data_IF_609632463779
#
_entry.id   IF_609632463779
#
_cell.length_a   1.000
_cell.length_b   1.000
_cell.length_c   1.000
_cell.angle_alpha   90.00
_cell.angle_beta   90.00
_cell.angle_gamma   90.00
#
_symmetry.space_group_name_H-M   'P 1'
#
loop_
_entity.id
_entity.type
_entity.pdbx_description
1 polymer ?
#
# COMPACT_ATOMS: atom_id res chain seq x y z
N UNK A 1 4.16 -11.19 -5.69
CA UNK A 1 4.46 -9.76 -5.18
C UNK A 1 6.38 -9.58 -4.32
N UNK A 2 6.64 -10.56 -3.68
CA UNK A 2 7.79 -10.59 -3.01
C UNK A 2 8.86 -11.54 -4.06
N UNK A 3 10.21 -11.71 -3.96
CA UNK A 3 11.15 -12.55 -4.41
C UNK A 3 11.92 -13.52 -3.61
N UNK A 4 11.80 -14.59 -3.98
CA UNK A 4 11.96 -15.67 -3.07
C UNK A 4 13.42 -15.34 -2.79
N UNK A 5 14.05 -15.61 -1.18
CA UNK A 5 15.28 -15.16 -0.75
C UNK A 5 15.84 -13.87 -0.66
N UNK A 6 15.07 -13.46 -0.79
CA UNK A 6 15.09 -11.45 -0.23
C UNK A 6 14.08 -11.02 0.99
N UNK A 7 14.63 -10.07 1.42
CA UNK A 7 14.20 -9.46 2.52
C UNK A 7 13.67 -8.47 1.93
N UNK A 8 12.32 -7.72 2.06
CA UNK A 8 11.21 -6.98 1.70
C UNK A 8 10.92 -6.35 3.08
N UNK A 9 10.10 -5.02 2.57
CA UNK A 9 9.51 -4.34 3.69
C UNK A 9 7.90 -4.00 3.48
N UNK A 10 7.33 -3.61 4.11
CA UNK A 10 5.80 -3.23 3.77
C UNK A 10 5.66 -2.28 4.88
N UNK A 11 5.69 -1.24 4.87
CA UNK A 11 5.19 0.26 5.51
C UNK A 11 4.31 1.00 5.69
N UNK A 12 3.58 1.75 6.51
CA UNK A 12 2.56 2.36 6.41
C UNK A 12 2.44 3.26 7.54
N UNK A 13 1.85 4.67 7.18
CA UNK A 13 1.51 4.79 8.62
C UNK A 13 0.10 4.17 9.30
N UNK A 14 -0.64 4.55 10.39
CA UNK A 14 -1.70 3.65 10.62
C UNK A 14 -3.10 3.38 9.91
N UNK A 15 -3.82 3.03 9.93
CA UNK A 15 -4.87 2.15 9.21
C UNK A 15 -5.21 2.13 7.65
N UNK A 16 -4.00 2.48 7.00
CA UNK A 16 -3.45 2.04 5.76
C UNK A 16 -3.74 0.40 4.95
N UNK A 17 -4.04 -0.26 6.35
CA UNK A 17 -4.34 -2.00 5.97
C UNK A 17 -2.99 -2.60 5.57
N UNK A 18 -2.19 -2.41 6.03
CA UNK A 18 -0.74 -2.82 6.18
C UNK A 18 -1.08 -4.91 6.27
N UNK A 19 -1.35 -4.90 7.06
CA UNK A 19 -2.04 -5.94 7.54
C UNK A 19 -3.03 -7.15 6.51
N UNK A 20 -3.93 -6.49 6.31
CA UNK A 20 -4.42 -6.99 4.97
C UNK A 20 -3.68 -7.06 3.57
N UNK A 21 -2.97 -6.46 3.56
CA UNK A 21 -1.92 -6.10 2.16
C UNK A 21 -1.13 -7.39 2.12
N UNK A 22 -0.58 -7.31 3.13
CA UNK A 22 0.11 -8.61 3.40
C UNK A 22 -0.39 -10.22 3.65
N UNK A 23 -1.55 -10.02 4.40
CA UNK A 23 -2.37 -11.56 4.74
C UNK A 23 -3.09 -11.55 3.33
N UNK A 24 -2.96 -10.98 2.71
CA UNK A 24 -3.72 -10.87 0.95
C UNK A 24 -2.14 -12.18 0.01
N UNK A 25 -1.19 -11.96 0.23
CA UNK A 25 -0.47 -12.41 -0.23
C UNK A 25 -0.15 -13.49 0.69
N UNK A 26 -0.19 -13.52 1.89
CA UNK A 26 -0.36 -15.42 2.35
C UNK A 26 -1.45 -15.71 2.29
N UNK A 27 -2.50 -15.27 2.01
CA UNK A 27 -3.87 -16.29 1.05
C UNK A 27 -3.71 -17.01 -0.34
N UNK A 28 -2.91 -15.76 -1.00
CA UNK A 28 -2.16 -16.42 -2.34
C UNK A 28 -1.29 -17.73 -2.27
N UNK A 29 -0.37 -17.35 -1.64
CA UNK A 29 0.55 -18.89 -1.28
C UNK A 29 -0.03 -19.71 -0.23
N UNK A 30 -1.05 -20.00 0.30
CA UNK A 30 -1.63 -20.94 0.60
C UNK A 30 -2.31 -21.51 -0.23
N UNK A 31 -3.11 -21.37 -1.22
CA UNK A 31 -3.87 -21.94 -2.40
C UNK A 31 -3.09 -21.61 -3.34
N UNK A 32 -1.58 -21.52 -3.76
CA UNK A 32 -1.29 -22.13 -4.87
C UNK A 32 -0.48 -23.58 -3.79
N UNK A 33 -0.72 -23.91 -2.33
CA UNK A 33 -0.02 -24.94 -1.76
C UNK A 33 0.74 -24.99 -1.19
N UNK A 34 1.47 -23.43 -0.96
CA UNK A 34 2.79 -23.13 -0.51
C UNK A 34 2.69 -22.99 0.99
N UNK A 35 3.61 -23.49 2.04
CA UNK A 35 3.50 -23.18 3.52
C UNK A 35 4.22 -21.67 3.64
N UNK A 36 3.31 -21.24 4.54
CA UNK A 36 3.66 -20.32 5.24
C UNK A 36 4.01 -19.91 6.45
N UNK A 37 5.54 -19.08 6.98
CA UNK A 37 5.78 -18.90 8.33
C UNK A 37 4.97 -17.50 8.92
N UNK A 38 4.24 -17.36 9.86
CA UNK A 38 3.84 -15.81 10.25
C UNK A 38 4.38 -15.62 11.87
N UNK A 39 5.81 -14.65 11.82
CA UNK A 39 6.26 -14.54 13.40
C UNK A 39 5.87 -13.21 13.53
N UNK A 40 4.89 -13.04 14.45
CA UNK A 40 4.23 -11.35 15.32
C UNK A 40 4.50 -11.29 16.40
N UNK A 41 5.14 -10.68 16.40
CA UNK A 41 5.48 -9.48 17.83
C UNK A 41 4.79 -8.78 18.31
N UNK A 42 3.57 -8.31 17.35
CA UNK A 42 2.57 -7.36 17.95
C UNK A 42 1.38 -8.39 18.94
N UNK A 43 0.65 -9.56 18.19
CA UNK A 43 -1.05 -9.97 18.28
C UNK A 43 -0.69 -11.06 18.79
N UNK A 44 -2.24 -11.85 18.36
CA UNK A 44 -1.91 -13.20 18.80
C UNK A 44 -2.83 -13.73 16.70
N UNK A 45 -2.86 -15.15 17.15
CA UNK A 45 -3.48 -15.69 15.79
C UNK A 45 -4.38 -15.24 15.36
N UNK A 46 -5.78 -14.94 16.14
CA UNK A 46 -6.80 -15.15 16.08
C UNK A 46 -7.27 -13.86 14.57
N UNK A 47 -6.63 -12.78 14.86
CA UNK A 47 -7.02 -11.51 13.82
C UNK A 47 -6.52 -12.21 12.35
N UNK A 48 -5.43 -13.22 12.93
CA UNK A 48 -4.90 -12.82 11.13
C UNK A 48 -5.48 -14.22 10.72
N UNK A 49 -6.16 -15.37 11.30
CA UNK A 49 -6.84 -16.49 10.77
C UNK A 49 -8.23 -16.02 10.58
N UNK A 50 -8.85 -15.52 11.18
CA UNK A 50 -10.18 -14.48 11.10
C UNK A 50 -10.07 -13.69 9.25
N UNK A 51 -8.82 -12.90 8.90
CA UNK A 51 -8.67 -12.40 7.81
C UNK A 51 -8.32 -13.23 6.96
N UNK A 52 -7.77 -14.45 7.22
CA UNK A 52 -7.73 -15.46 6.22
C UNK A 52 -8.95 -16.34 6.08
N UNK A 53 -9.87 -16.52 6.58
CA UNK A 53 -10.72 -17.30 6.49
C UNK A 53 -11.66 -15.85 6.04
N UNK A 54 -12.26 -14.50 6.30
CA UNK A 54 -12.61 -13.55 5.50
C UNK A 54 -12.50 -13.82 3.71
N UNK A 55 -11.16 -13.99 3.50
CA UNK A 55 -10.80 -13.89 2.23
C UNK A 55 -11.01 -15.18 2.08
N UNK A 56 -12.06 -15.94 2.34
CA UNK A 56 -12.35 -17.30 1.87
C UNK A 56 -10.87 -18.43 1.70
N UNK A 57 -10.15 -18.46 2.46
CA UNK A 57 -8.93 -19.39 2.60
C UNK A 57 -9.81 -20.60 3.20
N UNK A 58 -9.72 -22.12 2.49
CA UNK A 58 -10.08 -22.88 3.07
C UNK A 58 -9.73 -23.46 4.33
N UNK A 59 -10.24 -23.30 5.41
CA UNK A 59 -9.68 -23.92 6.91
C UNK A 59 -8.70 -25.10 7.09
N UNK A 60 -8.68 -26.10 6.35
CA UNK A 60 -8.20 -26.97 5.80
C UNK A 60 -7.02 -26.65 5.59
N UNK A 61 -6.50 -25.77 4.62
CA UNK A 61 -5.19 -25.25 3.84
C UNK A 61 -4.66 -24.45 5.10
N UNK A 62 -5.34 -24.09 6.04
CA UNK A 62 -5.00 -23.02 7.09
C UNK A 62 -4.48 -23.64 7.84
N UNK A 63 -4.92 -24.87 8.36
CA UNK A 63 -4.37 -25.62 9.14
C UNK A 63 -3.20 -26.30 8.91
N UNK A 64 -3.00 -26.80 7.34
CA UNK A 64 -2.11 -27.42 6.67
C UNK A 64 -0.93 -26.55 6.25
N UNK A 65 -0.82 -25.44 6.07
CA UNK A 65 -0.24 -24.75 5.40
C UNK A 65 0.24 -23.13 6.08
N UNK A 66 -0.32 -22.75 7.04
CA UNK A 66 -0.17 -21.10 7.89
C UNK A 66 0.52 -22.05 9.46
N UNK A 67 1.45 -21.22 9.56
CA UNK A 67 2.69 -21.44 10.62
C UNK A 67 2.63 -20.09 11.33
N UNK A 68 1.73 -20.25 12.44
CA UNK A 68 1.78 -18.75 13.29
C UNK A 68 2.83 -19.23 14.27
N UNK A 69 4.01 -18.12 14.48
CA UNK A 69 4.73 -18.29 15.63
C UNK A 69 4.76 -16.61 16.13
N UNK A 70 4.48 -16.86 17.66
CA UNK A 70 4.61 -15.66 18.63
C UNK A 70 5.68 -16.03 19.40
N UNK A 71 6.44 -15.32 18.78
CA UNK A 71 8.18 -15.08 20.40
C UNK A 71 7.59 -14.39 21.70
N UNK A 72 7.85 -14.91 22.71
CA UNK A 72 8.20 -14.73 23.87
C UNK A 72 9.51 -14.35 24.26
N UNK A 73 9.98 -14.98 23.97
CA UNK A 73 11.67 -14.23 24.02
C UNK A 73 12.80 -14.27 22.36
N UNK A 74 13.73 -13.68 22.94
CA UNK A 74 14.27 -13.61 21.51
C UNK A 74 14.77 -14.79 20.77
N UNK A 75 14.70 -15.08 19.68
CA UNK A 75 14.66 -15.95 18.36
C UNK A 75 16.27 -16.18 17.59
N UNK A 76 17.18 -15.26 18.27
CA UNK A 76 18.22 -15.43 17.65
C UNK A 76 19.76 -16.24 18.08
N UNK A 77 19.30 -17.20 19.08
CA UNK A 77 20.51 -17.80 19.99
C UNK A 77 19.54 -19.12 20.82
N UNK A 78 20.53 -20.25 20.79
CA UNK A 78 19.81 -21.07 21.81
C UNK A 78 18.34 -21.76 21.05
N UNK A 79 17.86 -22.90 21.81
CA UNK A 79 16.82 -23.28 21.68
C UNK A 79 15.67 -22.78 20.66
N UNK A 80 15.30 -21.55 20.95
CA UNK A 80 14.67 -20.18 19.74
C UNK A 80 14.56 -20.57 18.75
N UNK A 81 15.88 -20.20 18.60
CA UNK A 81 16.63 -20.13 16.97
C UNK A 81 16.70 -21.82 16.52
N UNK A 82 16.59 -22.90 17.01
CA UNK A 82 17.01 -24.29 16.64
C UNK A 82 15.33 -24.71 16.25
N UNK A 83 14.07 -24.16 16.96
CA UNK A 83 12.89 -24.10 17.05
C UNK A 83 12.58 -23.58 15.54
N UNK A 84 12.58 -22.76 15.22
CA UNK A 84 12.38 -21.63 14.13
C UNK A 84 13.52 -22.23 12.64
N UNK A 85 14.53 -22.70 12.86
CA UNK A 85 15.25 -23.66 12.07
C UNK A 85 14.67 -25.08 11.67
N UNK A 86 13.91 -25.70 12.45
CA UNK A 86 12.99 -27.05 12.39
C UNK A 86 11.92 -26.58 11.58
N UNK A 87 11.00 -25.48 12.33
CA UNK A 87 10.04 -25.30 11.33
C UNK A 87 10.59 -24.42 9.78
N UNK A 88 11.50 -24.00 9.55
CA UNK A 88 11.61 -23.40 8.48
C UNK A 88 12.04 -24.69 7.26
N UNK A 89 12.95 -26.09 7.89
CA UNK A 89 12.94 -26.73 7.02
C UNK A 89 12.09 -28.08 7.13
N UNK A 90 11.50 -28.16 8.30
CA UNK A 90 10.15 -28.85 7.88
C UNK A 90 9.21 -29.11 7.07
N UNK A 91 9.00 -27.62 6.67
CA UNK A 91 7.62 -27.15 5.74
C UNK A 91 8.05 -26.40 4.42
N UNK A 92 9.54 -25.55 4.44
CA UNK A 92 10.00 -25.41 3.60
C UNK A 92 8.97 -24.24 3.04
N UNK A 93 8.42 -22.64 4.00
CA UNK A 93 8.06 -22.17 3.39
C UNK A 93 8.58 -21.25 2.07
N UNK A 94 7.80 -20.58 1.20
CA UNK A 94 7.67 -19.83 0.60
C UNK A 94 7.72 -17.88 0.66
N UNK A 95 7.33 -18.08 1.81
CA UNK A 95 6.73 -17.04 2.22
C UNK A 95 7.15 -16.73 4.10
N UNK A 96 7.85 -15.81 4.40
CA UNK A 96 8.03 -15.57 5.64
C UNK A 96 7.72 -13.91 6.33
N UNK A 97 6.59 -14.10 6.97
CA UNK A 97 5.99 -12.52 7.45
C UNK A 97 6.46 -12.34 9.16
N UNK A 98 7.06 -11.02 9.04
CA UNK A 98 7.38 -10.67 10.41
C UNK A 98 6.80 -9.10 10.65
N UNK A 99 5.85 -9.70 11.36
CA UNK A 99 5.17 -8.42 11.85
C UNK A 99 5.73 -7.85 13.14
N UNK A 100 5.75 -6.54 13.41
CA UNK A 100 6.15 -5.65 14.47
C UNK A 100 7.99 -5.34 14.75
N UNK A 101 8.05 -5.22 13.75
CA UNK A 101 9.84 -5.12 13.38
C UNK A 101 10.66 -4.44 14.79
N UNK A 102 9.65 -3.37 14.91
CA UNK A 102 10.69 -2.68 15.96
C UNK A 102 10.02 -3.09 17.34
N UNK A 103 9.23 -3.88 17.72
CA UNK A 103 9.11 -4.90 18.71
C UNK A 103 9.55 -5.78 18.60
N UNK A 104 9.95 -6.62 17.62
CA UNK A 104 11.46 -7.37 17.11
C UNK A 104 12.51 -7.11 17.63
N UNK A 105 13.17 -5.85 17.14
CA UNK A 105 14.00 -5.17 17.58
C UNK A 105 14.26 -5.37 18.96
N UNK A 106 13.38 -4.93 20.20
CA UNK A 106 13.17 -4.49 21.43
C UNK A 106 13.36 -5.87 22.17
N UNK A 107 12.42 -6.76 22.09
CA UNK A 107 12.64 -8.24 22.14
C UNK A 107 13.95 -8.92 22.14
N UNK A 108 14.58 -8.38 21.44
CA UNK A 108 16.12 -8.85 21.19
C UNK A 108 17.53 -7.74 21.88
N UNK A 109 16.99 -6.94 22.61
CA UNK A 109 18.06 -6.12 23.04
C UNK A 109 17.91 -5.01 22.45
N UNK A 110 17.87 -4.83 21.02
CA UNK A 110 18.08 -3.86 20.04
C UNK A 110 17.25 -2.62 20.09
N UNK A 111 18.09 -1.51 19.86
CA UNK A 111 17.22 0.29 19.57
C UNK A 111 16.78 0.33 18.11
N UNK A 112 15.36 0.57 18.25
CA UNK A 112 15.08 0.68 16.53
C UNK A 112 15.29 1.52 16.33
N UNK A 113 15.96 2.22 16.60
CA UNK A 113 16.97 4.33 16.55
C UNK A 113 18.25 4.13 16.40
N UNK A 114 18.67 3.15 16.57
CA UNK A 114 20.47 3.05 16.47
C UNK A 114 20.47 2.22 14.76
N UNK A 115 21.25 2.79 13.91
CA UNK A 115 21.73 2.55 13.00
C UNK A 115 22.47 1.11 12.80
N UNK A 116 23.38 0.83 13.49
CA UNK A 116 23.80 -0.13 13.35
C UNK A 116 23.76 -1.61 14.31
N UNK A 117 22.66 -1.32 14.74
CA UNK A 117 21.58 -2.45 15.71
C UNK A 117 20.48 -2.56 14.63
N UNK A 118 20.10 -1.70 14.20
CA UNK A 118 18.92 -1.95 13.01
C UNK A 118 19.42 -3.01 11.60
N UNK A 119 20.72 -2.57 11.48
CA UNK A 119 21.60 -3.18 10.61
C UNK A 119 21.87 -4.30 11.11
N UNK A 120 21.82 -4.55 12.46
CA UNK A 120 22.83 -6.12 13.17
C UNK A 120 21.46 -7.27 13.27
N UNK A 121 20.22 -6.62 13.61
CA UNK A 121 18.70 -6.98 13.40
C UNK A 121 18.59 -7.80 11.95
N UNK A 122 18.91 -7.19 11.31
CA UNK A 122 18.70 -6.97 9.86
C UNK A 122 18.71 -8.43 9.12
N UNK A 123 20.49 -8.59 9.78
CA UNK A 123 21.17 -9.87 9.62
C UNK A 123 20.83 -11.19 10.29
N UNK A 124 20.94 -10.99 11.57
CA UNK A 124 20.59 -12.16 12.05
C UNK A 124 18.96 -13.02 12.09
N UNK A 125 18.12 -11.87 11.56
CA UNK A 125 16.99 -12.62 11.59
C UNK A 125 16.25 -12.91 9.85
N UNK A 126 16.06 -11.68 9.47
CA UNK A 126 15.45 -11.54 8.40
C UNK A 126 16.40 -12.28 7.10
N UNK A 127 17.53 -11.54 7.18
CA UNK A 127 18.83 -12.03 6.18
C UNK A 127 18.53 -13.74 6.35
N UNK A 128 18.97 -14.06 7.72
CA UNK A 128 19.19 -15.46 7.68
C UNK A 128 17.75 -16.65 7.25
N UNK A 129 16.29 -16.09 7.14
CA UNK A 129 15.62 -16.71 6.87
C UNK A 129 15.52 -16.61 5.42
N UNK A 130 15.57 -15.14 4.66
CA UNK A 130 15.94 -15.36 3.26
C UNK A 130 16.83 -15.80 2.71
N UNK A 131 18.07 -16.33 3.12
CA UNK A 131 18.86 -17.45 2.73
C UNK A 131 18.44 -19.05 3.04
N UNK A 132 17.39 -19.06 3.63
CA UNK A 132 17.31 -21.01 3.76
C UNK A 132 16.08 -20.68 2.62
N UNK A 133 15.92 -19.78 1.62
CA UNK A 133 14.95 -19.89 0.59
C UNK A 133 14.10 -18.95 -0.11
N UNK A 134 12.90 -19.01 0.99
CA UNK A 134 11.58 -17.86 1.68
C UNK A 134 12.01 -16.31 0.68
N UNK A 135 10.80 -15.60 0.25
CA UNK A 135 10.82 -13.93 0.59
C UNK A 135 10.37 -14.09 2.13
N UNK A 136 11.45 -13.02 2.51
CA UNK A 136 11.12 -12.57 3.78
C UNK A 136 10.17 -11.11 4.00
N UNK A 137 9.49 -11.23 4.43
CA UNK A 137 8.07 -9.41 4.86
C UNK A 137 8.47 -9.08 6.41
N UNK A 138 9.31 -8.10 5.83
CA UNK A 138 9.33 -7.35 7.57
C UNK A 138 8.01 -5.97 7.58
N UNK A 139 6.60 -6.27 8.37
CA UNK A 139 5.80 -5.33 8.38
C UNK A 139 6.50 -4.15 9.65
N UNK A 140 6.14 -2.73 9.11
CA UNK A 140 6.38 -1.93 10.28
C UNK A 140 5.68 -1.06 10.35
N UNK A 141 5.28 -0.10 11.29
CA UNK A 141 4.90 1.00 11.56
C UNK A 141 5.67 2.64 10.70
N UNK A 142 5.33 3.28 9.76
CA UNK A 142 5.90 4.90 9.74
C UNK A 142 5.80 5.63 11.00
N UNK A 143 6.06 6.58 11.73
CA UNK A 143 5.72 7.72 12.15
C UNK A 143 5.64 8.49 11.22
N UNK A 144 4.44 9.26 11.48
CA UNK A 144 4.46 10.40 10.62
C UNK A 144 5.23 11.58 10.64
N UNK A 145 5.76 11.82 9.24
CA UNK A 145 7.40 12.70 8.80
C UNK A 145 6.59 14.16 9.02
N UNK A 146 6.97 15.42 10.26
CA UNK A 146 6.65 16.58 10.32
C UNK A 146 7.03 17.30 9.06
N UNK A 147 7.21 16.60 7.34
CA UNK A 147 8.24 17.55 6.91
C UNK A 147 8.30 17.03 5.27
N UNK A 148 7.18 16.14 4.85
CA UNK A 148 7.04 16.28 3.49
C UNK A 148 8.31 15.20 3.09
N UNK A 149 8.74 14.43 3.59
CA UNK A 149 10.19 13.74 3.75
C UNK A 149 9.51 12.20 2.60
N UNK A 150 8.37 12.38 2.49
CA UNK A 150 8.28 10.78 1.30
C UNK A 150 8.78 9.37 2.15
N UNK A 151 10.12 9.16 0.97
CA UNK A 151 10.51 7.62 0.67
C UNK A 151 11.81 7.73 2.11
N UNK A 152 11.62 8.99 3.12
CA UNK A 152 13.39 9.12 3.56
C UNK A 152 11.82 9.54 5.48
N UNK A 153 11.02 8.82 5.78
CA UNK A 153 10.49 8.81 7.33
C UNK A 153 11.83 8.47 8.14
N UNK A 154 12.24 9.39 8.90
CA UNK A 154 12.96 8.94 9.95
C UNK A 154 13.07 7.62 10.72
N UNK A 155 14.02 7.00 10.72
CA UNK A 155 14.07 5.41 11.25
C UNK A 155 14.33 4.17 9.14
N UNK A 156 13.29 4.90 8.92
CA UNK A 156 13.08 4.15 7.32
C UNK A 156 14.05 4.26 6.40
N UNK A 157 15.13 4.89 6.44
CA UNK A 157 16.10 5.25 5.33
C UNK A 157 17.13 3.62 5.92
N UNK A 158 17.62 3.22 7.43
CA UNK A 158 18.42 2.74 7.43
C UNK A 158 17.72 1.20 7.50
N UNK A 159 16.10 0.96 7.52
CA UNK A 159 15.64 -0.28 6.89
C UNK A 159 15.72 -0.46 5.71
N UNK A 160 14.99 0.51 5.05
CA UNK A 160 15.85 0.49 3.76
C UNK A 160 17.00 0.18 3.26
N UNK A 161 18.03 0.61 3.33
CA UNK A 161 19.39 0.10 2.92
C UNK A 161 19.49 -1.61 3.17
N UNK A 162 19.11 -2.34 4.16
CA UNK A 162 19.22 -3.48 4.13
C UNK A 162 18.55 -4.45 3.38
N UNK A 163 17.13 -3.61 2.66
CA UNK A 163 16.39 -4.06 1.79
C UNK A 163 17.32 -4.84 0.52
N UNK A 164 16.89 -5.88 0.25
CA UNK A 164 17.30 -6.16 -1.08
C UNK A 164 16.83 -6.89 -2.11
N UNK A 165 15.18 -7.10 -1.49
CA UNK A 165 14.36 -7.42 -2.76
C UNK A 165 13.44 -5.97 -2.70
N UNK A 166 11.99 -6.07 -2.41
CA UNK A 166 11.36 -4.52 -2.74
C UNK A 166 11.08 -3.72 -1.34
N UNK A 167 11.11 -2.86 -1.33
CA UNK A 167 10.69 -1.95 -0.12
C UNK A 167 9.05 -1.39 -0.60
N UNK A 168 7.84 -1.69 0.22
CA UNK A 168 6.98 -0.93 -0.11
C UNK A 168 6.48 0.10 1.21
N UNK A 169 5.86 0.97 0.46
CA UNK A 169 5.13 2.35 0.82
C UNK A 169 3.50 1.91 0.58
N UNK A 170 2.88 1.73 1.95
CA UNK A 170 1.28 2.36 1.71
C UNK A 170 0.87 3.31 2.18
N UNK A 171 -0.18 4.05 1.01
CA UNK A 171 -0.38 4.98 1.22
C UNK A 171 -2.57 5.20 1.61
N UNK A 172 -2.88 5.15 2.76
CA UNK A 172 -4.21 5.37 2.57
C UNK A 172 -5.10 5.92 1.37
N UNK A 173 -6.03 5.26 0.89
CA UNK A 173 -6.89 6.12 -0.49
C UNK A 173 -8.23 6.25 0.23
N UNK A 174 -8.44 5.65 0.64
CA UNK A 174 -10.09 5.32 1.55
C UNK A 174 -10.11 4.34 2.29
N UNK A 175 -10.29 4.78 3.66
CA UNK A 175 -10.07 3.46 4.92
C UNK A 175 -10.91 2.43 4.94
N UNK A 176 -10.62 1.35 5.45
CA UNK A 176 -10.54 0.20 5.54
C UNK A 176 -12.11 0.41 6.63
N UNK A 177 -13.01 0.04 6.38
CA UNK A 177 -14.85 -0.20 7.18
C UNK A 177 -15.36 -1.46 6.58
N UNK A 178 -15.90 -2.15 7.67
CA UNK A 178 -16.74 -3.34 7.10
C UNK A 178 -17.89 -2.43 6.89
N UNK A 179 -18.70 -3.34 5.86
CA UNK A 179 -19.38 -3.22 4.47
C UNK A 179 -19.33 -1.86 3.32
N UNK A 180 -17.64 -1.81 3.73
CA UNK A 180 -16.96 -0.58 2.16
C UNK A 180 -15.67 -1.51 1.69
N UNK A 181 -15.76 -0.27 0.13
CA UNK A 181 -14.35 -0.73 -0.51
C UNK A 181 -13.48 0.31 0.29
N UNK A 182 -12.11 -0.43 1.03
CA UNK A 182 -11.20 0.19 1.29
C UNK A 182 -10.19 0.18 0.27
N UNK A 183 -9.14 0.86 -0.23
CA UNK A 183 -8.23 1.27 -0.97
C UNK A 183 -6.78 1.71 -0.41
N UNK A 184 -5.89 1.72 -0.62
CA UNK A 184 -4.44 1.63 0.13
C UNK A 184 -3.67 1.38 -1.78
N UNK A 185 -2.87 2.74 -1.95
CA UNK A 185 -2.14 2.79 -2.76
C UNK A 185 -0.70 2.21 -2.47
N UNK A 186 -0.32 1.42 -2.98
CA UNK A 186 0.81 0.68 -2.98
C UNK A 186 1.88 1.63 -3.86
N UNK A 187 2.95 1.90 -2.80
CA UNK A 187 4.27 2.85 -3.42
C UNK A 187 5.61 1.48 -3.59
N UNK A 188 6.21 1.26 -4.42
CA UNK A 188 7.91 1.15 -4.28
C UNK A 188 8.56 2.24 -4.25
N UNK A 189 9.18 2.41 -2.86
CA UNK A 189 10.52 2.77 -2.09
C UNK A 189 11.60 2.92 -2.61
N UNK A 190 12.01 1.22 -3.07
CA UNK A 190 12.94 0.53 -3.50
C UNK A 190 12.83 -0.81 -4.06
N UNK A 191 13.66 -1.39 -5.06
CA UNK A 191 12.88 -2.10 -6.35
C UNK A 191 14.26 -2.85 -6.36
N UNK A 192 14.94 -3.73 -5.10
CA UNK A 192 16.68 -4.20 -6.03
C UNK A 192 16.89 -4.74 -7.45
N UNK A 193 15.81 -6.33 -7.45
CA UNK A 193 15.77 -6.79 -8.74
C UNK A 193 15.10 -5.84 -10.02
N UNK A 194 14.60 -4.85 -9.46
CA UNK A 194 14.05 -4.17 -10.57
C UNK A 194 12.61 -4.63 -11.30
N UNK A 195 12.33 -6.10 -11.08
CA UNK A 195 10.70 -6.09 -12.23
C UNK A 195 9.58 -5.83 -11.86
N UNK A 196 9.52 -5.66 -10.47
CA UNK A 196 8.71 -4.85 -9.60
C UNK A 196 7.87 -3.38 -10.27
N UNK A 197 9.17 -2.40 -10.10
CA UNK A 197 9.68 -1.10 -10.77
C UNK A 197 9.37 -0.55 -12.48
N UNK A 198 9.49 -2.13 -12.95
CA UNK A 198 9.13 -2.33 -14.56
C UNK A 198 7.67 -2.01 -14.88
N UNK A 199 7.03 -2.38 -13.74
CA UNK A 199 5.33 -2.83 -13.76
C UNK A 199 4.76 -1.52 -12.93
N UNK A 200 5.33 -0.56 -12.89
CA UNK A 200 4.55 0.46 -11.93
C UNK A 200 4.87 1.82 -12.68
N UNK A 201 4.04 2.58 -12.07
CA UNK A 201 4.18 4.06 -12.95
C UNK A 201 4.77 5.06 -12.32
N UNK A 202 5.25 5.85 -12.79
CA UNK A 202 5.81 7.46 -11.93
C UNK A 202 4.87 7.43 -11.00
N UNK A 203 5.38 8.32 -9.72
CA UNK A 203 4.50 8.42 -8.60
C UNK A 203 5.29 9.83 -7.90
N UNK A 204 4.56 10.54 -6.59
CA UNK A 204 5.53 11.44 -5.88
C UNK A 204 6.32 11.21 -5.08
N UNK A 205 7.15 12.43 -5.24
CA UNK A 205 8.27 11.98 -4.08
C UNK A 205 9.29 11.02 -4.07
N UNK A 206 9.70 10.29 -5.33
CA UNK A 206 10.55 9.75 -6.17
C UNK A 206 9.94 8.14 -5.90
N UNK A 207 8.84 7.80 -5.58
CA UNK A 207 8.15 6.70 -5.25
C UNK A 207 7.50 5.94 -6.82
N UNK A 208 7.73 5.23 -6.87
CA UNK A 208 6.65 4.66 -8.07
C UNK A 208 5.16 4.09 -7.60
N UNK A 209 4.21 4.21 -8.01
CA UNK A 209 3.00 3.84 -8.04
C UNK A 209 2.89 2.27 -8.90
N UNK A 210 3.02 1.08 -7.82
CA UNK A 210 2.86 -0.34 -8.44
C UNK A 210 1.62 -0.69 -8.33
N UNK A 211 0.46 -0.45 -7.70
CA UNK A 211 -0.93 -0.24 -7.75
C UNK A 211 -1.63 0.16 -6.78
N UNK A 212 -3.08 0.12 -6.62
CA UNK A 212 -3.98 0.24 -6.08
C UNK A 212 -4.05 -1.45 -5.02
N UNK A 213 -4.00 -1.35 -3.61
CA UNK A 213 -4.30 -2.81 -2.89
C UNK A 213 -5.91 -2.25 -2.79
N UNK A 214 -7.24 -2.81 -3.18
CA UNK A 214 -8.24 -2.92 -2.62
C UNK A 214 -9.10 -4.09 -1.95
N UNK A 215 -9.68 -3.32 -0.74
CA UNK A 215 -10.96 -4.25 -0.34
C UNK A 215 -11.75 -4.02 -0.32
N UNK A 216 -12.73 -5.14 -0.97
CA UNK A 216 -14.11 -4.94 -0.51
C UNK A 216 -14.32 -5.41 0.43
N UNK A 217 -15.18 -4.93 1.40
CA UNK A 217 -15.70 -5.78 2.32
C UNK A 217 -17.61 -5.89 2.23
N UNK A 218 -18.14 -6.79 2.32
CA UNK A 218 -18.95 -7.39 1.79
C UNK A 218 -20.06 -7.62 3.11
N UNK A 219 -19.53 -8.18 3.82
CA UNK A 219 -19.93 -8.55 5.35
C UNK A 219 -18.67 -8.95 6.58
N UNK A 220 -18.84 -9.08 7.66
CA UNK A 220 -17.62 -9.34 8.48
C UNK A 220 -16.95 -10.44 7.80
N UNK A 221 -18.02 -11.68 7.94
CA UNK A 221 -16.79 -12.78 7.44
C UNK A 221 -16.67 -13.07 5.46
N UNK A 222 -16.55 -12.32 4.66
CA UNK A 222 -16.01 -11.98 3.63
C UNK A 222 -15.57 -10.77 3.03
N UNK A 223 -14.50 -10.83 2.45
CA UNK A 223 -14.54 -9.92 1.89
C UNK A 223 -13.43 -10.36 0.38
N UNK A 224 -12.68 -9.63 -0.70
CA UNK A 224 -12.29 -9.79 -1.63
C UNK A 224 -11.40 -8.99 -1.63
N UNK A 225 -10.29 -9.36 -2.13
CA UNK A 225 -8.84 -8.14 -2.00
C UNK A 225 -7.84 -8.70 -3.15
N UNK A 226 -7.78 -7.49 -4.03
CA UNK A 226 -6.76 -7.70 -5.08
C UNK A 226 -5.76 -6.73 -5.14
N UNK A 227 -5.07 -6.45 -5.67
CA UNK A 227 -3.85 -5.77 -6.00
C UNK A 227 -4.16 -5.13 -7.49
N UNK A 228 -5.29 -3.93 -7.57
CA UNK A 228 -5.01 -3.34 -8.68
C UNK A 228 -3.84 -2.71 -9.79
N UNK A 229 -3.66 -3.25 -11.14
CA UNK A 229 -2.13 -2.16 -11.73
C UNK A 229 -2.75 -0.90 -11.78
N UNK A 230 -1.74 0.10 -12.31
CA UNK A 230 -1.96 1.26 -11.98
C UNK A 230 -2.35 1.32 -13.05
N UNK A 231 -2.84 2.31 -13.28
CA UNK A 231 -3.70 2.70 -14.67
C UNK A 231 -2.88 4.08 -14.83
N UNK A 232 -2.60 5.12 -15.68
CA UNK A 232 -2.68 6.09 -16.23
C UNK A 232 -4.07 6.54 -16.27
N UNK A 233 -4.50 7.55 -15.49
CA UNK A 233 -4.95 8.27 -15.84
C UNK A 233 -4.89 8.93 -17.31
N UNK A 234 -5.99 8.61 -17.82
CA UNK A 234 -5.65 9.46 -19.43
C UNK A 234 -6.09 10.94 -19.14
N UNK A 235 -5.02 11.99 -19.25
CA UNK A 235 -4.67 13.44 -18.65
C UNK A 235 -5.58 13.88 -20.01
N UNK A 236 -5.76 13.07 -21.08
CA UNK A 236 -6.95 13.55 -21.63
C UNK A 236 -8.23 13.09 -21.23
N UNK A 237 -8.25 12.71 -20.22
CA UNK A 237 -9.86 13.29 -19.55
C UNK A 237 -10.47 14.09 -18.75
N UNK A 238 -11.34 14.41 -20.31
CA UNK A 238 -11.76 16.18 -20.45
C UNK A 238 -13.72 15.44 -20.00
N UNK A 239 -13.81 16.23 -18.50
CA UNK A 239 -14.92 16.36 -17.92
C UNK A 239 -16.02 17.11 -18.99
N UNK A 240 -16.38 16.32 -20.48
CA UNK A 240 -16.92 17.35 -21.31
C UNK A 240 -18.11 17.51 -20.78
N UNK A 241 -18.78 16.59 -20.04
CA UNK A 241 -20.38 17.56 -20.08
C UNK A 241 -20.13 18.83 -18.69
N UNK A 242 -19.89 18.59 -17.70
CA UNK A 242 -19.02 19.61 -16.76
C UNK A 242 -18.66 20.75 -17.39
N UNK A 243 -17.42 20.80 -18.36
CA UNK A 243 -16.92 21.86 -19.36
C UNK A 243 -18.09 22.14 -20.01
N UNK A 244 -19.39 22.06 -20.19
CA UNK A 244 -20.27 21.93 -21.30
C UNK A 244 -21.04 22.97 -20.18
N UNK A 245 -21.45 22.14 -19.24
CA UNK A 245 -22.73 23.26 -17.90
C UNK A 245 -21.70 24.38 -17.50
N UNK A 246 -20.50 24.51 -17.37
CA UNK A 246 -19.83 25.70 -17.40
C UNK A 246 -20.11 26.50 -17.95
N UNK A 247 -19.72 26.24 -19.17
CA UNK A 247 -19.93 27.30 -20.24
C UNK A 247 -21.48 27.88 -20.33
N UNK A 248 -22.75 26.99 -20.22
CA UNK A 248 -23.72 27.01 -20.15
C UNK A 248 -23.72 28.19 -19.13
N UNK A 249 -23.83 28.24 -17.92
CA UNK A 249 -24.15 28.40 -16.91
C UNK A 249 -23.23 30.33 -17.20
N UNK A 250 -22.23 30.36 -17.29
CA UNK A 250 -21.30 31.62 -18.06
C UNK A 250 -22.21 32.25 -19.20
N UNK A 251 -22.39 31.35 -19.76
CA UNK A 251 -23.37 32.41 -20.98
C UNK A 251 -24.53 32.43 -20.29
N UNK A 252 -25.58 31.94 -19.58
CA UNK A 252 -26.59 32.47 -19.07
C UNK A 252 -26.66 33.75 -17.66
N UNK A 253 -25.06 33.35 -16.96
CA UNK A 253 -24.93 33.98 -15.73
C UNK A 253 -24.01 35.41 -15.68
N UNK A 254 -23.40 34.90 -17.17
CA UNK A 254 -22.48 36.28 -17.02
C UNK A 254 -20.92 35.72 -16.40
N UNK A 255 -20.24 36.52 -16.46
CA UNK A 255 -18.47 36.30 -15.74
C UNK A 255 -18.85 35.68 -14.14
N UNK A 256 -18.62 34.78 -13.97
CA UNK A 256 -18.55 34.35 -12.40
C UNK A 256 -17.20 33.75 -11.84
N UNK A 257 -17.15 34.02 -10.38
CA UNK A 257 -16.10 34.09 -9.59
C UNK A 257 -15.92 31.90 -9.70
N UNK A 258 -14.77 31.39 -9.62
CA UNK A 258 -14.69 30.20 -9.50
C UNK A 258 -15.49 29.41 -8.02
N UNK A 259 -15.67 30.16 -7.35
CA UNK A 259 -16.53 29.85 -5.82
C UNK A 259 -17.88 29.78 -6.22
N UNK A 260 -18.44 30.67 -6.78
CA UNK A 260 -19.73 30.80 -7.52
C UNK A 260 -20.47 29.60 -8.16
N UNK A 261 -19.07 29.31 -9.45
CA UNK A 261 -19.51 28.57 -10.55
C UNK A 261 -19.77 27.08 -9.40
N UNK A 262 -17.94 26.60 -8.84
CA UNK A 262 -18.33 25.46 -7.76
C UNK A 262 -19.76 24.85 -7.18
N UNK A 263 -20.10 26.18 -6.72
CA UNK A 263 -21.77 26.05 -6.04
C UNK A 263 -22.33 25.63 -6.58
N UNK A 264 -22.71 26.17 -8.09
CA UNK A 264 -24.04 26.19 -8.82
C UNK A 264 -23.71 24.88 -9.66
N UNK A 265 -22.75 24.53 -10.33
CA UNK A 265 -22.31 23.29 -10.74
C UNK A 265 -22.71 22.33 -10.18
N UNK A 266 -22.20 22.19 -9.19
CA UNK A 266 -22.36 20.48 -7.61
C UNK A 266 -21.22 19.22 -8.40
N UNK A 267 -21.38 18.64 -7.65
CA UNK A 267 -20.19 17.54 -8.20
C UNK A 267 -19.01 17.66 -7.65
N UNK A 268 -18.28 17.01 -7.74
CA UNK A 268 -16.52 16.95 -7.09
C UNK A 268 -15.74 18.37 -7.41
N UNK A 269 -15.27 19.05 -5.91
CA UNK A 269 -14.26 20.17 -6.75
C UNK A 269 -13.38 20.30 -7.34
N UNK A 270 -12.40 18.79 -7.04
CA UNK A 270 -11.35 18.68 -7.94
C UNK A 270 -11.35 18.64 -9.31
N UNK A 271 -12.89 17.72 -9.57
CA UNK A 271 -13.76 17.45 -11.13
C UNK A 271 -13.72 18.85 -11.63
N UNK A 272 -14.44 20.09 -10.92
CA UNK A 272 -14.50 21.23 -11.37
C UNK A 272 -13.55 21.99 -11.63
N UNK A 273 -12.53 21.71 -10.86
CA UNK A 273 -11.47 22.69 -10.57
C UNK A 273 -10.56 22.16 -12.12
N UNK A 274 -10.65 20.84 -12.17
CA UNK A 274 -10.03 20.87 -13.91
C UNK A 274 -10.32 20.89 -15.02
N UNK A 275 -12.04 21.18 -15.05
CA UNK A 275 -12.60 21.19 -16.11
C UNK A 275 -12.82 22.96 -16.32
N UNK A 276 -12.64 23.53 -15.55
CA UNK A 276 -11.95 25.27 -15.54
C UNK A 276 -11.03 25.07 -16.17
N UNK A 277 -9.94 24.51 -15.88
CA UNK A 277 -8.21 24.05 -15.69
C UNK A 277 -8.56 24.24 -17.93
N UNK A 278 -9.18 22.92 -18.05
CA UNK A 278 -9.10 22.72 -19.39
C UNK A 278 -10.11 23.75 -20.37
N UNK A 279 -11.29 23.84 -20.01
CA UNK A 279 -12.15 25.39 -20.56
C UNK A 279 -11.04 26.64 -20.91
N UNK A 280 -9.86 26.72 -19.72
CA UNK A 280 -9.18 27.72 -19.90
C UNK A 280 -7.96 27.40 -20.70
N UNK A 281 -7.52 26.40 -20.24
CA UNK A 281 -6.55 26.31 -21.69
C UNK A 281 -6.98 26.04 -23.14
N UNK A 282 -8.02 25.89 -23.63
CA UNK A 282 -8.72 25.48 -24.61
C UNK A 282 -9.00 26.87 -24.91
N UNK A 283 -9.44 28.17 -24.51
CA UNK A 283 -9.69 29.62 -24.66
C UNK A 283 -11.30 29.60 -25.08
N UNK A 284 -12.12 29.00 -23.92
CA UNK A 284 -13.15 28.89 -23.80
C UNK A 284 -14.02 29.59 -22.99
N UNK A 285 -12.96 30.14 -21.52
CA UNK A 285 -12.78 30.88 -20.73
C UNK A 285 -11.82 31.53 -20.15
N UNK A 286 -11.79 32.64 -19.49
CA UNK A 286 -10.91 33.55 -19.60
C UNK A 286 -10.23 33.15 -18.50
N UNK A 287 -8.81 33.28 -18.20
CA UNK A 287 -8.01 33.08 -17.10
C UNK A 287 -7.59 33.79 -15.71
N UNK A 288 -8.50 35.25 -15.76
CA UNK A 288 -8.79 36.08 -15.09
C UNK A 288 -10.07 35.52 -14.15
N UNK A 289 -9.94 36.55 -13.09
CA UNK A 289 -11.35 36.03 -12.04
C UNK A 289 -11.90 37.16 -11.77
N UNK A 290 -13.25 37.59 -12.21
CA UNK A 290 -14.24 36.71 -12.72
C UNK A 290 -13.89 35.65 -14.07
N UNK A 291 -14.21 34.44 -14.24
CA UNK A 291 -14.38 33.92 -15.08
C UNK A 291 -15.34 34.22 -16.03
N UNK A 292 -14.69 34.13 -16.95
CA UNK A 292 -15.95 35.08 -18.63
C UNK A 292 -15.77 33.76 -19.83
N UNK A 293 -16.93 33.55 -20.31
CA UNK A 293 -17.31 33.01 -21.41
C UNK A 293 -16.53 33.57 -22.57
N UNK A 294 -15.20 33.32 -23.11
CA UNK A 294 -14.55 33.81 -24.34
C UNK A 294 -15.37 33.33 -25.63
N UNK A 295 -15.41 32.36 -26.30
CA UNK A 295 -16.26 31.53 -26.87
C UNK A 295 -16.96 30.91 -26.96
N UNK A 296 -18.29 30.56 -27.07
CA UNK A 296 -19.49 28.85 -27.69
C UNK A 296 -18.65 27.42 -26.98
N UNK A 297 -18.94 26.62 -26.15
CA UNK A 297 -19.00 25.51 -26.20
C UNK A 297 -19.35 24.49 -27.34
N UNK A 298 -18.09 23.67 -27.90
CA UNK A 298 -18.73 22.81 -29.14
C UNK A 298 -20.01 21.90 -28.86
N UNK A 299 -21.28 21.61 -29.03
CA UNK A 299 -21.75 20.55 -28.86
C UNK A 299 -21.31 19.30 -28.93
N UNK A 300 -20.75 18.80 -27.97
CA UNK A 300 -20.48 17.43 -28.43
C UNK A 300 -22.18 16.04 -28.60
N UNK A 301 -21.82 15.49 -29.95
CA UNK A 301 -23.05 14.85 -29.72
C UNK A 301 -22.01 13.58 -29.08
N UNK A 302 -23.08 13.31 -28.19
CA UNK A 302 -22.51 11.79 -27.42
C UNK A 302 -22.61 10.56 -27.98
#
# INVERSE_FOLDING_TARGET
MFYPGKVHTVASESEAGKTWFVVHAVADEIRDGNHVVYIDFEDDAGPIVHRLLALQVVPDLIRARFHYIRPEVAIMQGESREDLEGTLNAYGPTLVVIEGVTEAMSVHGYNPLDNAEVAAFGRRLPRWIAETGPAVVCVDHVTKASDGRGRYAIGAVHKLNAVDGAAYLLENVAPFVIGRTGRTRVRIAKDRPGYLRAKSLPGTGGLSWFGDFVLISHAAEFAEAEVEAPRERDDDFRPTELMRRICDLLAEKGPQSQRTIRAAIGGRSETVTSALAYLALDGYVSDSTPRELLRPYPGGES
#
